data_IF_342091420593
#
_entry.id   IF_342091420593
#
_cell.length_a   1.000
_cell.length_b   1.000
_cell.length_c   1.000
_cell.angle_alpha   90.00
_cell.angle_beta   90.00
_cell.angle_gamma   90.00
#
_symmetry.space_group_name_H-M   'P 1'
#
loop_
_entity.id
_entity.type
_entity.pdbx_description
1 polymer ?
#
# COMPACT_ATOMS: atom_id res chain seq x y z
N UNK A 1 16.30 -11.89 51.56
CA UNK A 1 16.56 -12.30 50.58
C UNK A 1 16.19 -12.30 49.30
N UNK A 2 17.03 -11.45 48.51
CA UNK A 2 16.75 -10.40 46.95
C UNK A 2 17.06 -11.88 45.95
N UNK A 3 15.82 -12.21 45.09
CA UNK A 3 15.35 -12.78 43.99
C UNK A 3 16.39 -12.13 42.84
N UNK A 4 17.37 -13.25 42.10
CA UNK A 4 18.48 -13.15 41.45
C UNK A 4 17.70 -13.14 40.01
N UNK A 5 17.37 -11.97 39.19
CA UNK A 5 16.39 -11.76 37.70
C UNK A 5 17.87 -12.30 36.61
N UNK A 6 17.40 -13.45 36.10
CA UNK A 6 18.35 -13.52 34.70
C UNK A 6 17.77 -12.98 33.79
N UNK A 7 19.26 -11.88 33.25
CA UNK A 7 19.18 -10.96 31.85
C UNK A 7 19.50 -11.54 30.70
N UNK A 8 18.29 -11.79 30.06
CA UNK A 8 18.12 -12.02 28.79
C UNK A 8 18.41 -10.76 27.89
N UNK A 9 19.62 -11.29 27.37
CA UNK A 9 19.70 -10.10 26.37
C UNK A 9 18.80 -10.28 24.65
N UNK A 10 18.09 -9.07 24.42
CA UNK A 10 17.61 -8.80 23.49
C UNK A 10 18.10 -7.91 21.94
N UNK A 11 18.32 -8.50 21.31
CA UNK A 11 18.53 -7.73 19.64
C UNK A 11 17.50 -6.32 19.35
N UNK A 12 18.21 -5.53 18.78
CA UNK A 12 17.65 -4.06 18.37
C UNK A 12 16.50 -4.54 17.91
N UNK A 13 15.44 -5.77 17.96
CA UNK A 13 14.43 -6.34 17.04
C UNK A 13 13.36 -7.16 18.11
N UNK A 14 14.26 -6.72 19.15
CA UNK A 14 13.59 -7.60 20.41
C UNK A 14 13.39 -9.47 20.67
N UNK A 15 14.48 -9.50 19.48
CA UNK A 15 14.29 -11.41 19.57
C UNK A 15 15.40 -11.53 20.23
N UNK A 16 14.77 -13.11 20.86
CA UNK A 16 15.56 -13.53 22.09
C UNK A 16 16.88 -14.54 21.56
N UNK A 17 18.07 -13.89 21.19
CA UNK A 17 18.99 -14.85 21.27
C UNK A 17 19.24 -15.92 21.96
N UNK A 18 19.26 -17.28 21.47
CA UNK A 18 19.72 -18.50 22.51
C UNK A 18 21.02 -18.34 21.89
N UNK A 19 22.14 -18.85 22.98
CA UNK A 19 23.79 -19.25 23.68
C UNK A 19 23.51 -20.72 23.15
N UNK A 20 24.35 -20.70 21.93
CA UNK A 20 25.07 -22.19 21.56
C UNK A 20 26.41 -22.05 21.11
N UNK A 21 27.24 -21.96 22.16
CA UNK A 21 28.93 -22.75 21.89
C UNK A 21 29.37 -22.53 20.71
N UNK A 22 30.31 -22.12 20.25
CA UNK A 22 31.27 -22.71 19.74
C UNK A 22 33.23 -21.27 19.82
N UNK A 23 34.07 -21.49 20.90
CA UNK A 23 35.17 -21.86 21.12
C UNK A 23 35.69 -21.72 19.44
N UNK A 24 36.79 -19.87 19.42
CA UNK A 24 38.38 -20.58 19.32
C UNK A 24 39.02 -19.40 19.13
N UNK A 25 40.18 -19.70 20.54
CA UNK A 25 40.87 -19.13 20.71
C UNK A 25 42.22 -18.71 19.70
N UNK A 26 42.40 -17.71 19.51
CA UNK A 26 43.67 -17.22 18.39
C UNK A 26 44.66 -15.57 18.75
N UNK A 27 45.10 -15.29 19.73
CA UNK A 27 45.67 -13.90 19.77
C UNK A 27 46.82 -13.90 18.95
N UNK A 28 47.02 -12.37 18.06
CA UNK A 28 48.52 -12.18 18.14
C UNK A 28 48.48 -10.45 17.93
N UNK A 29 49.08 -10.24 18.20
CA UNK A 29 49.30 -7.95 18.31
C UNK A 29 49.73 -7.77 17.14
N UNK A 30 49.97 -6.42 17.52
CA UNK A 30 49.48 -5.37 16.49
C UNK A 30 51.16 -5.05 15.76
N UNK A 31 51.21 -3.79 14.53
CA UNK A 31 52.00 -2.69 15.07
C UNK A 31 51.66 -2.17 14.16
N UNK A 32 51.58 -0.67 15.21
CA UNK A 32 50.98 1.19 15.01
C UNK A 32 51.73 1.21 14.17
N UNK A 33 51.35 2.24 12.69
CA UNK A 33 52.09 3.02 11.84
C UNK A 33 51.30 4.84 11.98
N UNK A 34 52.80 5.39 12.37
CA UNK A 34 52.46 6.44 12.23
C UNK A 34 51.75 7.31 10.99
N UNK A 35 51.79 8.71 10.77
CA UNK A 35 51.47 9.76 10.34
C UNK A 35 52.93 10.45 9.82
N UNK A 36 52.97 10.83 8.43
CA UNK A 36 53.81 11.63 7.77
C UNK A 36 53.40 12.60 7.67
N UNK A 37 53.29 14.03 8.04
CA UNK A 37 53.19 15.49 7.53
C UNK A 37 53.38 15.47 5.99
N UNK A 38 52.28 16.03 5.41
CA UNK A 38 52.74 17.72 5.10
C UNK A 38 52.52 17.71 3.11
N UNK A 39 51.57 18.28 2.67
CA UNK A 39 51.36 19.22 2.01
C UNK A 39 49.91 19.55 1.92
N UNK A 40 50.24 21.27 2.36
CA UNK A 40 48.78 21.75 2.61
C UNK A 40 48.72 22.81 1.08
N UNK A 41 47.21 22.76 0.50
CA UNK A 41 46.68 23.84 -0.13
C UNK A 41 45.64 24.44 0.55
N UNK A 42 45.92 25.25 1.26
CA UNK A 42 44.81 26.25 1.93
C UNK A 42 44.47 27.42 1.00
N UNK A 43 43.92 27.57 0.05
CA UNK A 43 42.91 28.64 0.52
C UNK A 43 41.77 29.36 -0.71
N UNK A 44 40.96 29.73 -0.10
CA UNK A 44 39.97 30.96 -0.27
C UNK A 44 39.07 30.90 -1.82
N UNK A 45 38.32 30.08 -1.71
CA UNK A 45 36.78 30.81 -2.27
C UNK A 45 35.95 29.79 -1.87
N UNK A 46 34.38 30.38 -1.61
CA UNK A 46 32.99 29.86 -2.08
C UNK A 46 32.48 28.82 -1.01
N UNK A 47 32.14 29.56 0.19
CA UNK A 47 30.93 28.70 1.66
C UNK A 47 29.67 28.31 0.86
N UNK A 48 29.62 28.21 -1.10
CA UNK A 48 27.98 28.36 -1.50
C UNK A 48 28.25 27.06 -2.09
N UNK A 49 29.04 25.91 -1.79
CA UNK A 49 28.63 24.96 -2.35
C UNK A 49 28.12 24.08 -1.59
N UNK A 50 28.04 24.13 -0.27
CA UNK A 50 27.39 23.21 1.13
C UNK A 50 26.35 23.54 0.82
N UNK A 51 25.54 24.74 0.58
CA UNK A 51 23.86 25.01 -0.12
C UNK A 51 23.54 24.44 -0.73
N UNK A 52 24.10 24.24 -1.56
CA UNK A 52 23.92 23.33 -3.30
C UNK A 52 23.38 22.12 -2.89
N UNK A 53 24.26 21.58 -2.13
CA UNK A 53 23.83 19.92 -1.90
C UNK A 53 22.64 19.69 -1.47
N UNK A 54 22.38 20.26 -0.16
CA UNK A 54 21.62 20.20 1.07
C UNK A 54 19.78 20.48 0.42
N UNK A 55 19.50 21.44 -0.80
CA UNK A 55 18.72 21.87 -1.28
C UNK A 55 18.31 20.77 -2.13
N UNK A 56 18.87 19.91 -2.64
CA UNK A 56 18.89 18.71 -3.77
C UNK A 56 18.84 17.65 -2.60
N UNK A 57 19.19 17.26 -1.78
CA UNK A 57 19.16 15.97 -0.61
C UNK A 57 17.36 16.24 -0.19
N UNK A 58 17.76 17.09 0.23
CA UNK A 58 16.08 17.89 1.08
C UNK A 58 14.94 17.81 -0.26
N UNK A 59 15.22 17.88 -1.54
CA UNK A 59 14.45 18.23 -2.26
C UNK A 59 14.42 16.40 -2.77
N UNK A 60 14.82 15.82 -3.03
CA UNK A 60 15.11 14.27 -3.13
C UNK A 60 14.08 13.65 -1.70
N UNK A 61 15.03 14.05 -0.55
CA UNK A 61 13.87 13.76 0.65
C UNK A 61 12.13 14.06 0.55
N UNK A 62 12.17 14.90 0.16
CA UNK A 62 10.60 15.70 0.00
C UNK A 62 9.69 15.02 -1.13
N UNK A 63 10.36 15.26 -2.02
CA UNK A 63 9.53 14.23 -3.64
C UNK A 63 9.72 13.03 -3.25
N UNK A 64 10.90 12.41 -2.64
CA UNK A 64 9.94 10.60 -1.62
C UNK A 64 9.59 10.85 -0.90
N UNK A 65 8.94 11.80 0.37
CA UNK A 65 7.64 11.61 0.77
C UNK A 65 6.89 11.44 0.06
N UNK A 66 6.43 11.77 -0.93
CA UNK A 66 5.09 11.57 -1.97
C UNK A 66 5.04 10.71 -3.22
N UNK A 67 6.57 10.24 -3.10
CA UNK A 67 6.45 8.76 -3.57
C UNK A 67 6.32 7.28 -2.47
N UNK A 68 6.05 7.60 -1.13
CA UNK A 68 6.12 6.47 -0.10
C UNK A 68 5.01 5.31 -1.51
N UNK A 69 5.94 4.15 -0.82
CA UNK A 69 5.43 3.10 -1.40
C UNK A 69 3.92 2.63 -0.61
N UNK A 70 3.03 2.69 -1.67
CA UNK A 70 1.29 3.36 -1.05
C UNK A 70 0.80 1.87 -0.07
N UNK A 71 1.89 1.48 1.17
CA UNK A 71 1.43 0.22 2.20
C UNK A 71 -0.34 0.84 2.53
N UNK A 72 -1.10 -0.13 1.68
CA UNK A 72 -2.27 0.40 2.11
C UNK A 72 -2.44 0.04 3.97
N UNK A 73 -2.28 1.12 4.67
CA UNK A 73 -2.59 0.94 6.13
C UNK A 73 -4.27 1.37 6.06
N UNK A 74 -4.68 1.18 5.03
CA UNK A 74 -6.27 1.56 5.25
C UNK A 74 -7.32 1.05 4.17
N UNK A 75 -6.78 0.04 3.38
CA UNK A 75 -7.70 -0.54 2.20
C UNK A 75 -9.05 -0.86 2.55
N UNK A 76 -10.31 -0.63 2.05
CA UNK A 76 -11.77 -1.03 2.15
C UNK A 76 -12.14 -0.39 3.66
N UNK A 77 -11.39 1.26 3.64
CA UNK A 77 -12.19 1.73 5.13
C UNK A 77 -13.43 2.90 4.20
N UNK A 78 -14.00 3.49 4.84
CA UNK A 78 -14.94 4.05 4.55
C UNK A 78 -14.93 5.14 5.22
N UNK A 79 -14.80 6.40 4.73
CA UNK A 79 -15.23 7.93 5.15
C UNK A 79 -16.68 8.40 4.78
N UNK A 80 -17.59 9.06 5.59
CA UNK A 80 -18.73 9.55 4.99
C UNK A 80 -18.35 11.26 4.75
N UNK A 81 -18.55 11.54 3.92
CA UNK A 81 -18.50 12.06 3.04
C UNK A 81 -19.56 13.75 2.96
N UNK A 82 -20.50 13.21 3.89
CA UNK A 82 -22.39 13.98 3.78
C UNK A 82 -23.19 13.90 2.67
N UNK A 83 -24.28 13.78 2.53
CA UNK A 83 -25.46 13.49 1.67
C UNK A 83 -25.62 11.98 1.46
N UNK A 84 -25.27 11.09 2.25
CA UNK A 84 -25.11 9.84 2.07
C UNK A 84 -23.97 9.12 1.31
N UNK A 85 -22.97 9.75 1.27
CA UNK A 85 -21.98 9.43 0.19
C UNK A 85 -20.90 9.02 1.26
N UNK A 86 -20.06 8.28 0.46
CA UNK A 86 -18.99 7.73 0.92
C UNK A 86 -17.87 7.69 0.52
N UNK A 87 -16.36 7.77 0.73
CA UNK A 87 -15.65 8.02 -0.23
C UNK A 87 -14.42 6.74 0.73
N UNK A 88 -13.84 6.02 -0.10
CA UNK A 88 -12.94 4.49 0.48
C UNK A 88 -11.58 5.65 0.49
N UNK A 89 -10.60 4.87 0.99
CA UNK A 89 -9.39 5.34 1.39
C UNK A 89 -8.83 5.28 -0.02
N UNK A 90 -8.48 4.63 -0.98
CA UNK A 90 -8.48 4.43 -2.82
C UNK A 90 -9.06 5.88 -3.65
N UNK A 91 -9.82 6.65 -3.19
CA UNK A 91 -10.81 7.56 -3.53
C UNK A 91 -11.82 7.29 -4.28
N UNK A 92 -12.33 5.89 -3.88
CA UNK A 92 -13.92 6.03 -4.89
C UNK A 92 -14.96 6.60 -4.21
N UNK A 93 -15.88 7.22 -4.73
CA UNK A 93 -17.17 7.66 -3.99
C UNK A 93 -18.78 6.56 -4.22
N UNK A 94 -18.92 6.09 -3.23
CA UNK A 94 -19.98 5.47 -3.22
C UNK A 94 -20.92 6.16 -2.45
N UNK A 95 -21.80 6.96 -3.66
CA UNK A 95 -22.68 7.76 -3.62
C UNK A 95 -24.77 6.53 -3.16
N UNK A 96 -25.71 7.59 -3.23
CA UNK A 96 -27.02 7.20 -3.06
C UNK A 96 -27.21 6.77 -4.54
N UNK A 97 -28.16 5.73 -4.86
CA UNK A 97 -29.04 4.85 -6.19
C UNK A 97 -28.62 3.25 -5.31
N UNK A 98 -29.10 2.87 -6.87
CA UNK A 98 -29.47 1.45 -7.10
C UNK A 98 -30.46 0.69 -6.52
N UNK A 99 -30.81 -0.68 -6.60
CA UNK A 99 -31.83 -1.19 -5.59
C UNK A 99 -31.81 -1.49 -4.20
N UNK A 100 -30.59 -1.64 -4.20
CA UNK A 100 -30.13 -1.30 -2.43
C UNK A 100 -29.90 0.44 -1.95
N UNK A 101 -30.30 1.27 -2.76
CA UNK A 101 -30.29 2.69 -1.99
C UNK A 101 -29.29 3.56 -1.99
N UNK A 102 -27.94 2.38 -1.54
CA UNK A 102 -26.54 3.13 -1.33
C UNK A 102 -25.80 1.93 -2.50
N UNK A 103 -24.84 2.23 -3.22
CA UNK A 103 -23.20 2.02 -3.56
C UNK A 103 -22.78 1.12 -3.01
N UNK A 104 -22.66 1.12 -1.70
CA UNK A 104 -21.67 0.58 -0.57
C UNK A 104 -22.43 -0.81 -0.41
N UNK A 105 -23.69 -0.78 -0.30
CA UNK A 105 -24.53 -1.57 -0.17
C UNK A 105 -24.56 -2.65 -1.35
N UNK A 106 -24.72 -2.08 -2.73
CA UNK A 106 -24.27 -2.97 -3.79
C UNK A 106 -23.20 -3.67 -4.04
N UNK A 107 -22.27 -3.04 -3.69
CA UNK A 107 -20.83 -3.44 -4.06
C UNK A 107 -20.64 -4.51 -2.91
N UNK A 108 -21.05 -4.64 -1.92
CA UNK A 108 -21.31 -5.56 -0.70
C UNK A 108 -22.10 -6.72 -0.77
N UNK A 109 -23.36 -6.51 -2.17
CA UNK A 109 -23.90 -7.69 -2.44
C UNK A 109 -23.29 -8.52 -3.14
N UNK A 110 -22.06 -8.05 -3.89
CA UNK A 110 -20.84 -9.24 -4.93
C UNK A 110 -20.04 -9.75 -3.35
N UNK A 111 -20.76 -10.10 -2.02
CA UNK A 111 -19.74 -10.93 -1.11
C UNK A 111 -20.48 -12.63 -1.03
N UNK A 112 -21.83 -12.22 -1.58
CA UNK A 112 -22.54 -13.54 -1.46
C UNK A 112 -23.22 -13.89 -2.85
N UNK A 113 -23.45 -15.20 -2.72
CA UNK A 113 -24.20 -15.54 -4.38
C UNK A 113 -25.70 -15.27 -3.91
N UNK A 114 -26.41 -14.64 -4.99
CA UNK A 114 -27.28 -14.25 -5.47
C UNK A 114 -28.05 -15.56 -6.12
N UNK A 115 -29.14 -16.36 -5.94
CA UNK A 115 -29.10 -17.30 -7.11
C UNK A 115 -30.29 -17.02 -7.98
N UNK A 116 -31.15 -15.44 -7.80
CA UNK A 116 -31.75 -14.71 -8.53
C UNK A 116 -31.54 -14.41 -9.97
N UNK A 117 -30.13 -14.60 -9.61
CA UNK A 117 -29.60 -13.74 -10.59
C UNK A 117 -28.88 -14.71 -11.50
N UNK A 118 -28.60 -15.26 -12.52
CA UNK A 118 -27.56 -16.29 -13.51
C UNK A 118 -26.62 -15.74 -13.62
N UNK A 119 -26.29 -13.99 -13.64
CA UNK A 119 -25.05 -14.21 -14.20
C UNK A 119 -24.77 -13.03 -13.15
N UNK A 120 -24.13 -13.40 -12.26
CA UNK A 120 -23.35 -12.63 -10.49
C UNK A 120 -22.20 -13.44 -9.91
N UNK A 121 -20.95 -12.43 -10.19
CA UNK A 121 -19.95 -13.18 -9.48
C UNK A 121 -20.01 -12.97 -8.17
N UNK A 122 -18.70 -13.46 -7.22
CA UNK A 122 -19.00 -13.04 -5.97
C UNK A 122 -17.68 -13.36 -5.66
N UNK A 123 -17.06 -11.55 -4.75
CA UNK A 123 -15.75 -11.86 -4.08
C UNK A 123 -15.38 -13.24 -3.18
N UNK A 124 -14.21 -13.49 -3.70
CA UNK A 124 -13.60 -14.36 -2.51
C UNK A 124 -13.27 -13.72 -1.12
N UNK A 125 -13.40 -14.02 0.75
CA UNK A 125 -13.49 -13.91 1.86
C UNK A 125 -14.06 -13.14 2.28
N UNK A 126 -15.90 -12.47 1.76
CA UNK A 126 -16.74 -12.15 2.35
C UNK A 126 -16.59 -11.13 2.99
N UNK A 127 -17.68 -10.66 3.03
CA UNK A 127 -18.16 -9.18 3.18
C UNK A 127 -17.35 -8.09 3.50
N UNK A 128 -16.25 -8.22 3.96
CA UNK A 128 -14.98 -7.79 5.11
C UNK A 128 -14.30 -7.39 4.20
N UNK A 129 -13.91 -8.34 3.35
CA UNK A 129 -12.56 -8.35 1.89
C UNK A 129 -12.95 -7.38 0.78
N UNK A 130 -14.47 -7.21 0.52
CA UNK A 130 -14.96 -6.93 -0.46
C UNK A 130 -14.57 -5.40 -0.62
N UNK A 131 -14.57 -4.40 0.16
CA UNK A 131 -13.97 -2.75 0.11
C UNK A 131 -12.27 -2.60 -0.24
N UNK A 132 -11.55 -3.47 0.40
CA UNK A 132 -10.44 -4.22 0.47
C UNK A 132 -9.88 -4.09 -0.93
N UNK A 133 -10.20 -5.23 -1.86
CA UNK A 133 -10.24 -5.58 -2.79
C UNK A 133 -10.34 -4.90 -4.20
N UNK A 134 -11.53 -3.98 -4.04
CA UNK A 134 -11.87 -3.02 -5.10
C UNK A 134 -10.70 -1.81 -4.75
N UNK A 135 -10.56 -1.27 -3.58
CA UNK A 135 -9.78 -0.55 -3.26
C UNK A 135 -8.58 -0.97 -4.19
N UNK A 136 -7.77 -1.87 -3.72
CA UNK A 136 -6.58 -2.05 -4.43
C UNK A 136 -6.88 -2.70 -6.00
N UNK A 137 -7.56 -2.86 -6.01
CA UNK A 137 -7.82 -3.05 -7.77
C UNK A 137 -8.23 -1.23 -8.70
N UNK A 138 -8.50 0.04 -7.72
CA UNK A 138 -9.10 1.11 -8.17
C UNK A 138 -7.16 1.49 -8.06
N UNK A 139 -7.10 1.27 -7.29
CA UNK A 139 -5.62 1.69 -7.07
C UNK A 139 -4.64 1.28 -8.01
N UNK A 140 -4.97 0.00 -8.84
CA UNK A 140 -3.70 -0.08 -10.13
C UNK A 140 -4.72 -0.15 -11.52
N UNK A 141 -5.77 1.03 -11.62
CA UNK A 141 -6.18 1.26 -12.76
C UNK A 141 -5.59 2.14 -13.76
N UNK A 142 -4.38 2.84 -13.47
CA UNK A 142 -3.46 3.38 -14.41
C UNK A 142 -3.45 2.36 -15.99
N UNK A 143 -2.65 1.37 -15.36
CA UNK A 143 -2.73 0.02 -15.51
C UNK A 143 -3.74 -0.65 -16.80
N UNK A 144 -4.18 0.05 -16.77
CA UNK A 144 -5.66 -0.06 -17.91
C UNK A 144 -6.07 0.96 -18.88
N UNK A 145 -6.35 0.15 -19.80
CA UNK A 145 -7.49 1.63 -20.57
C UNK A 145 -9.12 1.50 -20.45
N UNK A 146 -9.86 2.35 -19.72
CA UNK A 146 -11.06 1.74 -19.48
C UNK A 146 -12.12 2.03 -20.83
N UNK A 147 -13.15 0.99 -21.02
CA UNK A 147 -13.77 1.29 -21.54
C UNK A 147 -14.94 2.42 -21.61
N UNK A 148 -15.21 3.24 -22.31
CA UNK A 148 -16.28 3.72 -22.52
C UNK A 148 -17.12 3.57 -22.69
N UNK A 149 -18.24 3.43 -22.00
CA UNK A 149 -19.56 2.68 -22.65
C UNK A 149 -20.88 3.93 -22.75
N UNK A 150 -21.94 3.38 -24.00
CA UNK A 150 -22.87 4.56 -24.48
C UNK A 150 -23.43 5.61 -23.29
N UNK A 151 -23.78 4.85 -22.01
CA UNK A 151 -24.26 5.79 -20.91
C UNK A 151 -23.31 6.33 -20.39
N UNK A 152 -22.07 6.72 -20.65
CA UNK A 152 -21.31 7.95 -19.66
C UNK A 152 -20.15 7.01 -18.65
N UNK A 153 -20.26 5.79 -18.62
CA UNK A 153 -19.95 5.18 -17.74
C UNK A 153 -18.47 4.63 -17.89
N UNK A 154 -17.87 4.73 -17.35
CA UNK A 154 -16.35 4.04 -18.06
C UNK A 154 -15.92 2.80 -16.81
N UNK A 155 -15.74 1.68 -17.48
CA UNK A 155 -15.35 0.68 -17.07
C UNK A 155 -13.80 -0.46 -17.24
N UNK A 156 -13.26 -0.23 -15.84
CA UNK A 156 -11.95 -0.86 -15.66
C UNK A 156 -12.13 -2.47 -15.27
N UNK A 157 -11.52 -2.89 -16.04
CA UNK A 157 -10.99 -4.62 -16.07
C UNK A 157 -9.86 -4.42 -15.43
N UNK A 158 -9.57 -4.49 -13.99
CA UNK A 158 -8.24 -4.46 -13.87
C UNK A 158 -7.66 -6.08 -13.23
N UNK A 159 -6.55 -6.14 -13.67
CA UNK A 159 -6.13 -7.62 -13.07
C UNK A 159 -5.67 -7.67 -11.83
N UNK A 160 -5.83 -8.23 -10.89
CA UNK A 160 -5.07 -8.53 -9.54
C UNK A 160 -3.86 -9.38 -9.45
N UNK A 161 -3.49 -9.97 -10.52
CA UNK A 161 -2.39 -11.14 -10.14
C UNK A 161 -3.08 -12.45 -9.05
N UNK A 162 -3.82 -12.33 -8.62
CA UNK A 162 -4.60 -13.27 -7.53
C UNK A 162 -6.41 -13.68 -7.71
N UNK A 163 -5.94 -14.44 -6.97
CA UNK A 163 -7.99 -15.24 -7.09
C UNK A 163 -8.57 -13.66 -6.04
N UNK A 164 -9.23 -13.41 -6.67
CA UNK A 164 -10.35 -12.17 -6.61
C UNK A 164 -11.88 -12.86 -6.29
N UNK A 165 -11.88 -13.75 -7.16
CA UNK A 165 -13.74 -14.48 -6.66
C UNK A 165 -13.74 -15.51 -6.95
N UNK A 166 -14.76 -16.19 -6.23
CA UNK A 166 -14.92 -17.46 -5.72
C UNK A 166 -15.06 -18.65 -6.63
N UNK A 167 -15.03 -18.33 -8.40
CA UNK A 167 -14.94 -19.18 -9.12
C UNK A 167 -13.49 -19.13 -9.84
N UNK A 168 -12.65 -18.44 -9.46
CA UNK A 168 -11.01 -18.36 -10.21
C UNK A 168 -11.08 -17.02 -10.71
N UNK A 169 -11.95 -16.72 -10.74
CA UNK A 169 -11.82 -14.62 -11.34
C UNK A 169 -10.57 -14.25 -10.74
N UNK A 170 -9.81 -13.29 -11.60
CA UNK A 170 -8.41 -12.73 -10.98
C UNK A 170 -9.03 -11.39 -11.94
N UNK A 171 -9.66 -11.00 -12.38
CA UNK A 171 -9.76 -9.49 -12.53
C UNK A 171 -10.85 -9.00 -11.75
N UNK A 172 -10.55 -7.61 -11.54
CA UNK A 172 -12.11 -6.75 -11.03
C UNK A 172 -12.52 -6.15 -11.83
N UNK A 173 -14.06 -6.30 -12.12
CA UNK A 173 -14.05 -4.92 -13.18
C UNK A 173 -14.78 -3.67 -12.32
N UNK A 174 -14.38 -2.36 -12.21
CA UNK A 174 -14.92 -1.53 -11.44
C UNK A 174 -15.76 -0.64 -12.99
N UNK A 175 -16.92 -0.32 -12.18
CA UNK A 175 -17.85 0.67 -13.34
C UNK A 175 -18.03 1.94 -12.54
N UNK A 176 -17.72 2.90 -13.32
CA UNK A 176 -17.69 4.37 -12.50
C UNK A 176 -18.21 5.49 -13.61
N UNK A 177 -18.83 6.05 -13.15
CA UNK A 177 -18.95 7.89 -14.01
C UNK A 177 -18.10 7.73 -14.77
N UNK A 178 -18.00 8.35 -15.90
CA UNK A 178 -16.77 8.37 -17.04
C UNK A 178 -16.36 10.27 -15.68
N UNK A 179 -14.79 10.13 -16.03
CA UNK A 179 -14.26 11.76 -15.42
C UNK A 179 -14.31 11.68 -13.61
N UNK A 180 -14.50 10.71 -13.21
CA UNK A 180 -15.32 10.85 -11.56
C UNK A 180 -14.76 9.70 -11.42
N UNK A 181 -14.48 9.93 -9.68
CA UNK A 181 -14.26 8.84 -8.58
C UNK A 181 -15.88 8.10 -8.65
N UNK A 182 -16.89 8.15 -9.04
CA UNK A 182 -18.26 7.70 -8.52
C UNK A 182 -18.88 6.48 -8.76
N UNK A 183 -19.02 5.58 -8.04
CA UNK A 183 -19.10 4.36 -8.21
C UNK A 183 -20.19 3.71 -8.69
N UNK A 184 -20.59 3.19 -9.66
CA UNK A 184 -21.80 2.38 -9.85
C UNK A 184 -21.74 0.92 -9.46
N UNK A 185 -20.76 0.10 -9.99
CA UNK A 185 -20.66 -1.16 -9.09
C UNK A 185 -18.92 -1.56 -9.80
N UNK A 186 -19.04 -2.78 -8.87
CA UNK A 186 -17.54 -3.81 -8.75
C UNK A 186 -18.10 -5.01 -8.44
N UNK A 187 -17.18 -5.60 -9.32
CA UNK A 187 -17.64 -7.56 -9.20
C UNK A 187 -16.39 -8.46 -9.89
N UNK A 188 -16.18 -9.32 -9.54
CA UNK A 188 -15.24 -10.09 -9.92
C UNK A 188 -15.46 -10.27 -11.56
N UNK A 189 -14.68 -10.67 -12.39
CA UNK A 189 -14.77 -11.24 -13.50
C UNK A 189 -13.61 -12.44 -14.49
N UNK A 190 -14.29 -12.94 -14.95
CA UNK A 190 -13.55 -14.09 -15.67
C UNK A 190 -12.08 -13.62 -16.37
#
# INVERSE_FOLDING_TARGET
MFNKAAITGVDENGNKVGVGERIFRGALALPIAKPVKGVKMATKYGDDVLAAGKKKFDDFAQRSKKVACNCPGGSGKLKSIGNGKWKSSAGLIYGQGSKHGNRVKHVLAHARPDPTKPKHSVFVGGRKKVLGLVDEAWSMRSKVKPVIQKNGNAVYNVPMGKQVGTQGEKTVRIVVRQGTSEVITAFPVP
#
